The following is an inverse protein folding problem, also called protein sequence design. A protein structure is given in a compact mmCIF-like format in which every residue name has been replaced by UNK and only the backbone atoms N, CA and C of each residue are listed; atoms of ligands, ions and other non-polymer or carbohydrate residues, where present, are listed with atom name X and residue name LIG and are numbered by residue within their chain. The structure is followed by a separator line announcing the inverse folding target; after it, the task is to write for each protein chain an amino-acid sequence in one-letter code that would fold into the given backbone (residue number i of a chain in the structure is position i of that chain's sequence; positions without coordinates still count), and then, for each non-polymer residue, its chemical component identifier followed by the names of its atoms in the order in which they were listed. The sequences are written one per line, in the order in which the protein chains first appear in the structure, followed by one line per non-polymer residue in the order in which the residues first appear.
data_IF_148561325084
#
_entry.id   IF_148561325084
#
_cell.length_a   1.000
_cell.length_b   1.000
_cell.length_c   1.000
_cell.angle_alpha   90.00
_cell.angle_beta   90.00
_cell.angle_gamma   90.00
#
_symmetry.space_group_name_H-M   'P 1'
#
loop_
_entity.id
_entity.type
_entity.pdbx_description
1 polymer ?
#
# COMPACT_ATOMS: atom_id res chain seq x y z
N UNK A 1 -53.21 -73.07 -21.93
CA UNK A 1 -52.92 -73.42 -23.52
C UNK A 1 -51.59 -72.97 -23.78
N UNK A 2 -50.63 -73.61 -23.54
CA UNK A 2 -50.08 -74.79 -23.78
C UNK A 2 -48.36 -74.47 -24.41
N UNK A 3 -47.88 -75.04 -23.47
CA UNK A 3 -46.84 -75.80 -23.81
C UNK A 3 -45.34 -75.53 -24.09
N UNK A 4 -44.25 -75.37 -22.92
CA UNK A 4 -42.97 -76.07 -23.17
C UNK A 4 -42.12 -76.20 -24.87
N UNK A 5 -41.20 -75.74 -24.75
CA UNK A 5 -40.10 -76.47 -25.14
C UNK A 5 -38.52 -76.35 -24.17
N UNK A 6 -37.96 -77.41 -23.58
CA UNK A 6 -36.28 -77.62 -23.10
C UNK A 6 -35.24 -77.78 -23.86
N UNK A 7 -34.09 -77.23 -23.79
CA UNK A 7 -33.05 -77.88 -24.48
C UNK A 7 -31.76 -77.22 -23.53
N UNK A 8 -31.36 -78.35 -22.81
CA UNK A 8 -30.03 -78.30 -22.28
C UNK A 8 -28.89 -78.25 -23.08
N UNK A 9 -27.89 -77.42 -22.83
CA UNK A 9 -26.58 -77.57 -23.31
C UNK A 9 -25.17 -77.11 -22.46
N UNK A 10 -25.12 -77.77 -21.58
CA UNK A 10 -23.55 -78.29 -21.01
C UNK A 10 -22.46 -77.21 -21.10
N UNK A 11 -21.90 -76.67 -20.08
CA UNK A 11 -20.40 -77.00 -19.55
C UNK A 11 -19.63 -77.01 -20.45
N UNK A 12 -18.43 -75.79 -20.51
CA UNK A 12 -17.67 -75.94 -20.16
C UNK A 12 -16.83 -74.73 -19.30
N UNK A 13 -16.46 -75.15 -17.99
CA UNK A 13 -15.47 -74.84 -17.36
C UNK A 13 -14.09 -74.06 -17.90
N UNK A 14 -13.75 -72.61 -17.86
CA UNK A 14 -12.26 -72.30 -18.39
C UNK A 14 -12.01 -71.88 -16.91
N UNK A 15 -11.04 -71.97 -16.28
CA UNK A 15 -10.27 -71.44 -15.13
C UNK A 15 -9.01 -70.21 -15.52
N UNK A 16 -9.59 -68.94 -15.52
CA UNK A 16 -8.67 -67.48 -16.09
C UNK A 16 -8.35 -67.44 -14.81
N UNK A 17 -6.74 -67.53 -14.16
CA UNK A 17 -6.39 -66.97 -13.25
C UNK A 17 -5.82 -65.42 -13.39
N UNK A 18 -6.49 -64.61 -13.06
CA UNK A 18 -6.39 -63.32 -13.04
C UNK A 18 -5.19 -63.00 -11.63
N UNK A 19 -3.84 -62.92 -12.40
CA UNK A 19 -3.07 -61.92 -11.68
C UNK A 19 -3.03 -60.66 -11.45
N UNK A 20 -3.51 -60.25 -10.44
CA UNK A 20 -4.05 -58.93 -9.86
C UNK A 20 -2.31 -58.23 -9.76
N UNK A 21 -2.02 -57.29 -10.64
CA UNK A 21 -0.93 -56.41 -10.48
C UNK A 21 -1.26 -55.55 -9.80
N UNK A 22 -0.93 -54.83 -8.27
CA UNK A 22 -1.22 -54.12 -7.74
C UNK A 22 -0.07 -53.33 -8.11
N UNK A 23 -0.79 -51.96 -9.11
CA UNK A 23 -0.04 -50.43 -9.96
C UNK A 23 0.06 -49.73 -8.30
N UNK A 24 1.07 -49.35 -7.83
CA UNK A 24 0.67 -48.53 -6.99
C UNK A 24 1.09 -46.82 -7.71
N UNK A 25 -0.06 -46.52 -7.87
CA UNK A 25 -0.09 -45.16 -8.33
C UNK A 25 0.42 -44.20 -7.36
N UNK A 26 1.91 -43.66 -7.09
CA UNK A 26 2.72 -42.80 -6.85
C UNK A 26 1.82 -41.70 -7.52
N UNK A 27 0.96 -40.79 -6.48
CA UNK A 27 0.31 -39.39 -6.98
C UNK A 27 1.94 -38.58 -7.31
N UNK A 28 1.79 -37.95 -8.47
CA UNK A 28 2.58 -36.71 -8.60
C UNK A 28 2.75 -36.20 -7.22
N UNK A 29 3.91 -35.89 -5.99
CA UNK A 29 4.41 -34.64 -5.32
C UNK A 29 3.91 -33.16 -5.89
N UNK A 30 3.23 -32.58 -5.25
CA UNK A 30 2.62 -31.54 -5.35
C UNK A 30 3.73 -30.55 -5.95
N UNK A 31 4.06 -29.78 -7.27
CA UNK A 31 5.02 -29.02 -7.88
C UNK A 31 4.96 -27.36 -6.96
N UNK A 32 5.85 -27.71 -6.14
CA UNK A 32 6.05 -26.37 -5.62
C UNK A 32 6.24 -25.17 -6.75
N UNK A 33 4.99 -24.57 -6.93
CA UNK A 33 5.47 -23.10 -7.33
C UNK A 33 6.16 -22.28 -7.08
N UNK A 34 7.42 -22.75 -7.15
CA UNK A 34 8.23 -21.32 -6.37
C UNK A 34 7.72 -20.03 -7.37
N UNK A 35 6.85 -19.17 -6.71
CA UNK A 35 7.00 -17.64 -6.69
C UNK A 35 7.76 -16.92 -7.06
N UNK A 36 7.81 -16.15 -8.61
CA UNK A 36 8.87 -15.49 -9.29
C UNK A 36 9.17 -14.67 -7.83
N UNK A 37 10.74 -14.51 -7.64
CA UNK A 37 10.69 -13.08 -6.52
C UNK A 37 11.02 -12.28 -7.25
N UNK A 38 9.90 -11.27 -7.86
CA UNK A 38 10.49 -10.17 -8.39
C UNK A 38 11.86 -9.76 -7.12
N UNK A 39 12.04 -8.97 -7.46
CA UNK A 39 13.63 -8.24 -7.16
C UNK A 39 12.84 -7.11 -6.15
N UNK A 40 13.55 -6.18 -5.22
CA UNK A 40 13.20 -5.59 -4.83
C UNK A 40 12.69 -4.44 -5.37
N UNK A 41 11.02 -4.14 -4.93
CA UNK A 41 10.91 -2.74 -5.84
C UNK A 41 11.74 -1.30 -5.58
N UNK A 42 11.85 -0.55 -6.43
CA UNK A 42 13.67 0.19 -5.89
C UNK A 42 12.52 1.54 -6.94
N UNK A 43 12.28 2.62 -5.76
CA UNK A 43 11.62 4.08 -6.22
C UNK A 43 13.04 4.94 -5.94
N UNK A 44 13.49 5.63 -6.87
CA UNK A 44 15.03 6.33 -6.91
C UNK A 44 13.98 8.04 -7.24
N UNK A 45 14.70 8.80 -6.80
CA UNK A 45 14.81 10.41 -7.02
C UNK A 45 14.75 10.44 -8.23
N UNK A 46 15.50 9.85 -9.55
CA UNK A 46 16.39 9.93 -10.82
C UNK A 46 15.06 9.64 -11.59
N UNK A 47 14.05 8.83 -11.22
CA UNK A 47 12.90 7.97 -11.94
C UNK A 47 11.87 9.04 -11.70
N UNK A 48 11.72 9.97 -10.88
CA UNK A 48 10.76 11.09 -10.86
C UNK A 48 9.86 11.49 -12.42
N UNK A 49 10.57 11.63 -13.21
CA UNK A 49 9.68 11.61 -14.23
C UNK A 49 8.62 10.39 -14.79
N UNK A 50 8.70 9.46 -14.28
CA UNK A 50 7.76 8.63 -14.35
C UNK A 50 6.91 8.49 -13.18
N UNK A 51 6.64 9.17 -12.08
CA UNK A 51 5.52 9.02 -11.39
C UNK A 51 5.04 10.21 -11.23
N UNK A 52 3.62 10.06 -11.35
CA UNK A 52 2.24 10.95 -11.82
C UNK A 52 2.24 11.97 -10.55
N UNK A 53 1.98 13.50 -10.93
CA UNK A 53 1.75 14.68 -9.84
C UNK A 53 0.34 14.37 -10.15
N UNK A 54 -0.23 14.02 -8.80
CA UNK A 54 -1.80 14.42 -8.55
C UNK A 54 -2.27 15.69 -7.39
N UNK A 55 -2.83 16.29 -8.55
CA UNK A 55 -3.17 17.10 -7.67
C UNK A 55 -5.16 17.20 -7.04
N UNK A 56 -5.34 17.63 -5.85
CA UNK A 56 -5.97 17.73 -4.88
C UNK A 56 -7.02 18.70 -5.34
N UNK A 57 -8.33 19.03 -5.62
CA UNK A 57 -9.42 19.78 -6.22
C UNK A 57 -9.56 20.80 -5.30
N UNK A 58 -9.33 21.92 -5.90
CA UNK A 58 -9.33 23.22 -5.22
C UNK A 58 -7.78 24.20 -4.35
N UNK A 59 -6.65 22.79 -4.71
CA UNK A 59 -5.38 23.31 -4.07
C UNK A 59 -3.90 23.87 -4.78
N UNK A 60 -3.64 24.14 -4.47
CA UNK A 60 -2.49 25.09 -4.80
C UNK A 60 -1.58 23.51 -5.36
N UNK A 61 -0.46 23.55 -6.13
CA UNK A 61 0.39 22.44 -6.39
C UNK A 61 1.89 22.56 -5.53
N UNK A 62 2.41 21.91 -4.87
CA UNK A 62 3.44 21.27 -4.27
C UNK A 62 4.43 21.66 -5.53
N UNK A 63 5.60 22.09 -5.37
CA UNK A 63 6.39 22.20 -5.74
C UNK A 63 7.44 20.79 -6.32
N UNK A 64 7.68 19.87 -6.51
CA UNK A 64 8.60 18.89 -7.00
C UNK A 64 9.64 19.22 -8.32
N UNK A 65 10.87 19.18 -7.55
CA UNK A 65 12.15 18.91 -8.79
C UNK A 65 12.91 18.10 -8.19
N UNK A 66 13.73 17.29 -9.15
CA UNK A 66 15.51 16.67 -8.79
C UNK A 66 16.59 17.70 -8.32
N UNK A 67 16.82 17.33 -7.45
CA UNK A 67 18.31 17.94 -7.36
C UNK A 67 19.28 16.87 -5.82
N UNK A 68 20.32 17.77 -6.40
CA UNK A 68 21.58 17.16 -5.16
C UNK A 68 20.63 17.82 -3.90
N UNK A 69 20.92 16.82 -3.01
CA UNK A 69 20.98 17.14 -0.91
C UNK A 69 21.87 16.45 -0.55
N UNK A 70 23.07 17.21 0.39
CA UNK A 70 23.89 16.91 0.41
C UNK A 70 25.15 15.32 -0.30
N UNK A 71 25.08 15.93 -1.54
CA UNK A 71 26.30 14.88 -2.05
C UNK A 71 25.10 13.78 -2.79
N UNK A 72 23.62 13.77 -2.58
CA UNK A 72 22.93 12.68 -2.76
C UNK A 72 22.15 13.24 -3.53
N UNK A 73 21.62 12.42 -4.82
CA UNK A 73 20.15 13.03 -5.24
C UNK A 73 18.89 12.66 -4.49
N UNK A 74 17.84 13.69 -4.93
CA UNK A 74 16.48 13.86 -3.94
C UNK A 74 15.45 14.46 -4.23
N UNK A 75 14.46 13.93 -4.01
CA UNK A 75 13.44 14.79 -4.94
C UNK A 75 13.32 15.70 -3.69
N UNK A 76 13.06 17.10 -4.23
CA UNK A 76 12.83 18.20 -3.50
C UNK A 76 11.32 18.76 -3.73
N UNK A 77 10.42 18.53 -2.38
CA UNK A 77 9.12 18.61 -2.30
C UNK A 77 8.86 20.29 -1.89
N UNK A 78 8.88 21.33 -2.20
CA UNK A 78 8.01 22.74 -1.78
C UNK A 78 6.74 22.78 -1.99
N UNK A 79 6.17 23.25 -0.50
CA UNK A 79 5.12 23.39 -0.43
C UNK A 79 4.52 24.99 0.37
N UNK A 80 3.57 25.86 -1.16
CA UNK A 80 3.77 27.16 0.09
C UNK A 80 2.46 27.16 0.17
N UNK A 81 1.74 27.15 0.60
CA UNK A 81 -0.02 27.00 0.93
C UNK A 81 -0.50 25.94 -0.23
N UNK A 82 0.04 24.77 -0.38
CA UNK A 82 -0.05 23.91 -1.27
C UNK A 82 -0.40 22.50 -0.84
N UNK A 83 -0.78 21.67 -1.78
CA UNK A 83 -0.59 20.01 -1.42
C UNK A 83 -1.11 19.51 -2.65
N UNK A 84 -0.42 18.71 -3.12
CA UNK A 84 -0.11 17.58 -4.21
C UNK A 84 0.96 16.08 -3.63
N UNK A 85 0.77 15.64 -4.83
CA UNK A 85 1.68 14.17 -4.62
C UNK A 85 2.01 13.86 -5.28
N UNK A 86 3.28 13.19 -5.15
CA UNK A 86 4.08 12.10 -6.45
C UNK A 86 3.59 11.26 -6.52
N UNK A 87 2.55 10.27 -7.23
CA UNK A 87 2.13 8.84 -6.86
C UNK A 87 2.86 7.80 -8.10
N UNK A 88 3.06 6.75 -7.72
CA UNK A 88 3.69 5.46 -8.41
C UNK A 88 2.23 4.65 -7.81
N UNK A 89 2.09 3.87 -9.85
CA UNK A 89 1.09 2.97 -9.45
C UNK A 89 1.57 1.84 -9.56
N UNK A 90 0.97 0.74 -8.35
CA UNK A 90 1.61 -0.39 -8.13
C UNK A 90 1.22 -1.79 -8.07
N UNK A 91 1.21 -2.55 -8.30
CA UNK A 91 0.38 -3.88 -8.12
C UNK A 91 1.27 -5.13 -7.34
N UNK A 92 1.00 -4.79 -5.91
CA UNK A 92 1.69 -5.60 -5.30
C UNK A 92 0.47 -6.46 -4.40
N UNK A 93 0.35 -7.92 -4.40
CA UNK A 93 -0.03 -9.00 -3.87
C UNK A 93 0.27 -8.74 -2.26
N UNK A 94 -1.04 -9.18 -1.06
CA UNK A 94 -0.92 -9.19 0.41
C UNK A 94 0.25 -9.86 0.68
N UNK A 95 1.00 -11.10 0.14
CA UNK A 95 1.47 -12.23 0.50
C UNK A 95 2.83 -11.64 -0.11
N UNK A 96 3.12 -10.46 -0.91
CA UNK A 96 4.23 -9.68 -1.24
C UNK A 96 4.89 -8.88 -0.76
N UNK A 97 3.80 -8.18 0.16
CA UNK A 97 3.84 -6.87 1.09
C UNK A 97 4.76 -7.48 2.00
N UNK A 98 6.64 -6.88 2.25
CA UNK A 98 7.39 -6.97 2.84
C UNK A 98 7.90 -6.02 3.54
N UNK A 99 8.67 -5.15 3.85
CA UNK A 99 9.71 -4.29 4.50
C UNK A 99 9.65 -2.98 3.56
N UNK A 100 9.27 -1.96 3.74
CA UNK A 100 9.19 -0.36 3.45
C UNK A 100 10.70 0.23 4.06
N UNK A 101 11.84 0.74 3.21
CA UNK A 101 12.42 1.49 3.72
C UNK A 101 12.39 2.79 2.77
N UNK A 102 12.52 3.66 3.24
CA UNK A 102 12.68 4.76 3.05
C UNK A 102 13.50 6.27 4.33
N UNK A 103 13.48 7.23 2.85
CA UNK A 103 14.83 8.56 4.09
C UNK A 103 14.20 9.46 3.37
N UNK A 104 14.20 10.71 3.75
CA UNK A 104 13.64 12.14 4.27
C UNK A 104 14.64 13.25 4.66
N UNK A 105 14.65 14.26 4.53
CA UNK A 105 15.13 15.12 5.13
C UNK A 105 14.03 16.37 5.08
N UNK A 106 13.83 16.90 6.11
CA UNK A 106 12.64 17.75 6.52
C UNK A 106 13.84 19.40 6.68
N UNK A 107 13.99 20.11 6.31
CA UNK A 107 13.86 21.63 6.68
C UNK A 107 13.61 22.63 7.90
N UNK A 108 12.14 22.87 7.95
CA UNK A 108 11.54 22.86 9.13
C UNK A 108 9.91 22.53 8.99
N UNK A 109 9.36 22.52 10.52
CA UNK A 109 8.18 22.30 10.36
C UNK A 109 7.57 24.07 10.24
N UNK A 110 6.01 23.22 10.97
CA UNK A 110 4.81 24.64 10.10
C UNK A 110 4.31 24.46 11.84
N UNK A 111 4.49 25.33 12.56
CA UNK A 111 4.43 25.53 13.92
C UNK A 111 2.90 25.19 14.36
N UNK A 112 1.82 25.45 13.68
CA UNK A 112 0.43 25.04 14.29
C UNK A 112 0.18 24.09 13.51
N UNK A 113 0.72 23.35 12.96
CA UNK A 113 0.18 21.65 12.39
C UNK A 113 -0.01 20.56 13.21
N UNK A 114 -0.67 20.30 12.93
CA UNK A 114 -2.17 19.03 14.13
C UNK A 114 -2.51 18.29 13.30
N UNK A 115 -1.96 16.85 12.62
CA UNK A 115 -2.33 16.42 12.04
C UNK A 115 -3.62 15.51 12.57
N UNK A 116 -4.17 15.74 14.10
CA UNK A 116 -5.67 15.62 14.32
C UNK A 116 -6.45 16.04 13.86
N UNK A 117 -6.04 17.49 14.19
CA UNK A 117 -6.96 18.43 13.27
C UNK A 117 -7.44 18.71 12.26
N UNK A 118 -8.75 18.68 11.69
CA UNK A 118 -8.92 19.09 10.29
C UNK A 118 -8.76 20.15 9.55
N UNK A 119 -8.35 21.29 10.53
CA UNK A 119 -8.00 22.80 9.69
C UNK A 119 -6.69 22.60 10.10
N UNK A 120 -6.06 21.76 10.44
CA UNK A 120 -4.45 22.12 10.66
C UNK A 120 -4.00 20.76 10.47
N UNK A 121 -4.05 20.13 9.45
CA UNK A 121 -4.36 18.90 8.73
C UNK A 121 -2.89 19.03 8.28
N UNK A 122 -1.54 19.41 8.35
CA UNK A 122 -0.78 19.61 6.99
C UNK A 122 0.49 18.67 7.97
N UNK A 123 1.78 18.33 7.36
CA UNK A 123 2.68 17.55 7.22
C UNK A 123 3.76 17.62 6.47
N UNK A 124 5.02 18.02 6.77
CA UNK A 124 6.01 18.50 5.96
C UNK A 124 6.66 16.87 5.06
N UNK A 125 6.45 15.77 6.15
CA UNK A 125 6.89 14.59 4.64
C UNK A 125 5.24 13.79 5.16
N UNK A 126 5.10 12.62 4.15
CA UNK A 126 4.43 11.63 3.96
C UNK A 126 5.08 10.64 2.72
N UNK A 127 5.03 9.56 3.24
CA UNK A 127 5.40 8.50 2.51
C UNK A 127 3.88 7.87 2.62
N UNK A 128 2.82 7.04 1.36
CA UNK A 128 1.71 6.86 1.70
C UNK A 128 1.52 5.68 0.77
N UNK A 129 1.04 4.51 1.41
CA UNK A 129 0.59 3.70 1.11
C UNK A 129 -1.25 3.56 0.84
N UNK A 130 -1.29 3.31 -0.33
CA UNK A 130 -3.07 2.81 -0.83
C UNK A 130 -3.27 1.59 -1.02
N UNK A 131 -4.38 0.89 -0.63
CA UNK A 131 -4.50 -0.21 -0.84
C UNK A 131 -6.14 -0.52 -0.92
N UNK A 132 -6.00 -1.73 -1.77
CA UNK A 132 -7.33 -2.38 -2.06
C UNK A 132 -8.27 -2.73 -0.95
N UNK A 133 -8.90 -2.94 -1.06
CA UNK A 133 -10.33 -4.00 -0.26
C UNK A 133 -11.79 -3.63 -0.36
N UNK A 134 -12.27 -4.16 0.23
CA UNK A 134 -13.69 -4.77 -0.19
C UNK A 134 -14.64 -3.09 0.76
N UNK A 135 -14.63 -2.53 -0.41
CA UNK A 135 -15.56 -1.41 -0.23
C UNK A 135 -16.97 -1.33 0.08
N UNK A 136 -17.42 -2.66 -0.16
CA UNK A 136 -19.06 -2.93 0.56
C UNK A 136 -19.11 -2.71 2.32
N UNK A 137 -17.21 -2.88 2.68
CA UNK A 137 -17.75 -2.55 4.08
C UNK A 137 -17.40 -1.30 4.45
N UNK A 138 -17.61 -0.44 3.85
CA UNK A 138 -17.49 1.00 3.88
C UNK A 138 -18.86 1.41 4.76
N UNK A 139 -18.30 2.19 5.90
CA UNK A 139 -19.29 3.27 6.41
C UNK A 139 -20.53 3.98 5.33
N UNK A 140 -21.64 4.53 5.84
CA UNK A 140 -21.89 5.10 4.73
C UNK A 140 -21.51 6.60 4.52
N UNK A 141 -20.72 6.34 5.82
CA UNK A 141 -19.83 8.05 5.04
C UNK A 141 -18.42 8.00 4.65
N UNK A 142 -17.84 6.91 4.35
CA UNK A 142 -17.02 6.46 3.58
C UNK A 142 -17.30 6.43 2.28
N UNK A 143 -18.49 5.50 2.04
CA UNK A 143 -18.98 5.14 0.72
C UNK A 143 -19.56 6.91 0.22
N UNK A 144 -19.81 7.89 0.63
CA UNK A 144 -20.41 9.09 0.30
C UNK A 144 -19.12 9.83 0.01
N UNK A 145 -17.93 9.89 0.59
CA UNK A 145 -16.56 10.32 0.91
C UNK A 145 -15.63 10.02 -0.61
N UNK A 146 -16.22 8.62 -0.77
CA UNK A 146 -15.71 7.96 -1.96
C UNK A 146 -16.43 8.06 -3.56
N UNK A 147 -17.54 7.88 -3.53
CA UNK A 147 -18.64 8.75 -4.74
C UNK A 147 -17.99 10.10 -4.75
N UNK A 148 -18.06 11.17 -3.97
CA UNK A 148 -17.62 12.56 -4.21
C UNK A 148 -16.58 12.21 -4.15
N UNK A 149 -15.34 11.57 -4.23
CA UNK A 149 -13.88 11.60 -4.46
C UNK A 149 -13.73 11.17 -5.64
N UNK A 150 -14.48 10.13 -6.60
CA UNK A 150 -15.18 9.48 -7.76
C UNK A 150 -15.22 10.72 -8.20
N UNK A 151 -16.70 11.35 -8.55
CA UNK A 151 -16.91 12.86 -8.80
C UNK A 151 -16.03 13.79 -9.51
N UNK A 152 -14.98 14.09 -8.44
CA UNK A 152 -14.57 14.83 -8.59
C UNK A 152 -13.00 14.76 -8.98
N UNK A 153 -12.13 13.64 -8.63
CA UNK A 153 -11.23 13.68 -9.62
C UNK A 153 -10.65 12.26 -11.07
N UNK A 154 -12.24 11.41 -11.01
CA UNK A 154 -12.04 10.69 -11.54
C UNK A 154 -12.07 9.07 -10.76
N UNK A 155 -11.18 9.05 -9.97
CA UNK A 155 -11.04 7.75 -9.09
C UNK A 155 -11.85 7.80 -7.62
N UNK A 156 -12.16 6.44 -7.63
CA UNK A 156 -12.94 6.03 -6.14
C UNK A 156 -11.46 6.29 -4.85
N UNK A 157 -12.06 6.87 -4.08
CA UNK A 157 -11.02 6.90 -2.38
C UNK A 157 -10.52 5.28 -2.56
N UNK A 158 -8.99 5.06 -2.27
CA UNK A 158 -8.72 3.52 -1.83
C UNK A 158 -9.40 3.03 -0.68
N UNK A 159 -9.52 2.10 -0.60
CA UNK A 159 -10.16 1.14 0.58
C UNK A 159 -9.40 1.00 1.53
N UNK A 160 -8.01 1.19 1.80
CA UNK A 160 -7.42 2.37 3.08
C UNK A 160 -6.22 2.63 2.69
N UNK A 161 -5.80 3.65 3.55
CA UNK A 161 -4.14 4.50 3.05
C UNK A 161 -3.48 4.44 4.38
N UNK A 162 -2.22 3.78 4.40
CA UNK A 162 -1.48 4.09 6.14
C UNK A 162 -0.11 4.96 5.25
N UNK A 163 -0.27 6.39 5.88
CA UNK A 163 1.03 7.30 5.75
C UNK A 163 1.60 7.28 6.79
N UNK A 164 3.19 7.33 6.85
CA UNK A 164 4.51 7.41 7.91
C UNK A 164 4.90 8.85 7.21
N UNK A 165 4.62 9.40 8.93
CA UNK A 165 4.33 10.86 8.62
C UNK A 165 5.40 11.52 10.03
N UNK A 166 5.92 12.21 9.63
CA UNK A 166 6.76 13.34 10.89
C UNK A 166 5.48 14.24 11.23
N UNK A 167 5.39 14.04 12.89
CA UNK A 167 4.64 15.14 13.58
C UNK A 167 5.60 16.17 14.19
N UNK A 168 4.88 17.69 14.59
CA UNK A 168 5.18 18.27 15.59
C UNK A 168 5.31 18.03 16.95
N UNK A 169 4.42 17.17 17.30
CA UNK A 169 3.90 16.99 18.41
C UNK A 169 3.67 15.50 19.11
N UNK A 170 3.07 14.94 18.76
CA UNK A 170 2.59 13.54 18.36
C UNK A 170 3.72 12.74 18.67
N UNK A 171 3.99 11.94 19.85
CA UNK A 171 4.96 10.74 19.76
C UNK A 171 5.33 9.70 18.66
N UNK A 172 6.38 9.18 19.01
CA UNK A 172 6.66 8.50 17.46
C UNK A 172 5.74 7.07 17.65
N UNK A 173 5.36 6.20 17.16
CA UNK A 173 4.55 5.38 17.09
C UNK A 173 3.16 5.39 17.75
N UNK A 174 2.75 6.58 17.09
CA UNK A 174 1.29 7.20 17.30
C UNK A 174 0.58 6.66 16.40
N UNK A 175 -0.45 6.00 15.86
CA UNK A 175 -1.76 6.23 14.99
C UNK A 175 -2.35 6.90 14.78
N UNK A 176 -2.46 7.68 13.89
CA UNK A 176 -3.43 9.30 14.08
C UNK A 176 -4.67 9.07 13.03
N UNK A 177 -5.90 9.18 13.72
CA UNK A 177 -6.53 8.56 12.36
C UNK A 177 -7.34 10.24 12.38
N UNK A 178 -7.02 10.02 10.97
CA UNK A 178 -7.87 10.97 9.55
C UNK A 178 -9.16 11.80 10.25
N UNK A 179 -9.14 12.43 10.58
CA UNK A 179 -10.43 13.26 10.93
C UNK A 179 -11.47 13.34 10.12
N UNK A 180 -11.59 12.80 8.71
CA UNK A 180 -12.50 12.95 7.67
C UNK A 180 -13.17 11.47 7.70
N UNK A 181 -11.85 10.62 7.56
CA UNK A 181 -12.41 9.19 7.28
C UNK A 181 -11.51 8.23 8.40
N UNK A 182 -12.28 7.58 8.72
CA UNK A 182 -11.12 6.77 9.38
C UNK A 182 -9.95 5.14 8.81
N UNK A 183 -10.70 5.39 6.96
CA UNK A 183 -10.15 5.19 6.15
C UNK A 183 -8.50 5.27 6.12
N UNK A 184 -7.96 6.22 6.36
CA UNK A 184 -6.50 6.98 6.51
C UNK A 184 -6.19 6.97 7.87
N UNK A 185 -4.86 5.79 7.95
CA UNK A 185 -4.44 6.29 9.00
C UNK A 185 -2.96 6.85 8.94
N UNK A 186 -2.24 7.73 10.04
CA UNK A 186 -0.60 8.21 9.56
C UNK A 186 -0.02 7.45 11.05
N UNK A 187 0.87 6.68 10.94
CA UNK A 187 1.86 6.36 11.31
C UNK A 187 3.12 7.75 11.77
N UNK A 188 3.43 7.82 13.00
CA UNK A 188 4.32 9.12 12.94
C UNK A 188 5.69 8.19 13.69
N UNK A 189 6.27 8.61 12.38
CA UNK A 189 7.94 7.59 12.55
C UNK A 189 8.90 8.68 12.92
N UNK A 190 8.59 10.07 13.01
CA UNK A 190 9.36 11.21 13.21
C UNK A 190 8.37 12.19 13.92
N UNK A 191 9.13 12.86 15.17
CA UNK A 191 8.56 13.74 15.80
C UNK A 191 9.34 15.19 16.16
N UNK A 192 8.71 16.41 16.45
CA UNK A 192 9.58 17.58 17.27
C UNK A 192 10.49 17.93 16.09
N UNK A 193 11.15 19.07 16.48
CA UNK A 193 12.65 20.10 15.55
C UNK A 193 13.85 19.26 15.63
N UNK A 194 13.85 18.32 16.45
CA UNK A 194 15.63 17.68 16.89
C UNK A 194 16.47 17.14 15.79
N UNK A 195 15.67 16.80 14.98
CA UNK A 195 16.42 15.56 13.67
C UNK A 195 16.37 16.65 12.02
N UNK A 196 15.51 18.24 12.74
CA UNK A 196 15.47 18.83 11.39
C UNK A 196 16.67 18.83 10.86
N UNK A 197 16.47 18.94 9.54
CA UNK A 197 18.39 19.25 8.51
C UNK A 197 18.80 18.28 8.61
N UNK A 198 18.61 17.26 9.10
CA UNK A 198 19.49 15.68 8.99
C UNK A 198 18.40 14.61 7.98
N UNK A 199 19.42 13.79 7.50
CA UNK A 199 18.79 12.74 6.60
C UNK A 199 18.42 11.14 7.76
N UNK A 200 17.12 11.52 7.67
CA UNK A 200 16.46 10.30 8.66
C UNK A 200 16.04 9.43 7.60
N UNK A 201 16.41 7.98 7.88
CA UNK A 201 16.03 6.47 7.57
C UNK A 201 15.03 5.90 8.04
N UNK A 202 14.14 5.30 8.02
CA UNK A 202 13.26 4.45 8.08
C UNK A 202 12.87 2.89 7.37
N UNK A 203 12.81 1.71 8.21
CA UNK A 203 12.58 0.41 7.63
C UNK A 203 11.21 0.10 9.04
N UNK A 204 9.97 -0.30 7.88
CA UNK A 204 8.85 -0.62 8.42
C UNK A 204 8.28 -1.71 7.78
N UNK A 205 7.82 -2.52 8.81
CA UNK A 205 6.77 -3.69 8.32
C UNK A 205 5.59 -3.54 8.01
N UNK A 206 5.26 -3.56 6.36
CA UNK A 206 4.07 -3.06 5.72
C UNK A 206 3.11 -4.09 6.56
N UNK A 207 2.97 -4.76 6.62
CA UNK A 207 1.82 -5.74 6.86
C UNK A 207 1.66 -5.82 8.71
N UNK A 208 2.54 -5.67 9.61
CA UNK A 208 2.37 -5.45 10.91
C UNK A 208 1.72 -3.94 11.09
N UNK A 209 2.59 -3.32 10.15
CA UNK A 209 1.78 -1.81 10.83
C UNK A 209 0.40 -1.66 10.10
N UNK A 210 -0.07 -1.92 9.10
CA UNK A 210 -1.04 -2.01 8.58
C UNK A 210 -2.41 -2.65 9.78
N UNK A 211 -1.66 -4.01 10.20
CA UNK A 211 -2.91 -4.66 10.98
C UNK A 211 -3.41 -3.89 12.73
N UNK A 212 -2.20 -3.37 12.72
CA UNK A 212 -1.99 -2.38 14.49
C UNK A 212 -2.92 -1.33 13.52
N UNK A 213 -3.08 -0.55 12.30
CA UNK A 213 -3.42 0.59 12.26
C UNK A 213 -5.06 0.35 11.83
N UNK A 214 -5.22 -0.78 11.37
CA UNK A 214 -6.31 -0.69 11.06
C UNK A 214 -7.37 -2.11 11.64
N UNK A 215 -6.46 -2.48 12.41
CA UNK A 215 -7.38 -3.90 13.23
C UNK A 215 -7.47 -5.34 12.07
N UNK A 216 -7.37 -5.07 11.25
CA UNK A 216 -7.52 -5.93 9.73
C UNK A 216 -6.08 -6.27 8.93
N UNK A 217 -5.91 -7.67 8.12
CA UNK A 217 -4.85 -7.62 7.52
C UNK A 217 -5.12 -6.92 5.85
N UNK A 218 -3.85 -6.01 5.25
CA UNK A 218 -3.54 -5.40 4.32
C UNK A 218 -4.72 -6.06 3.08
N UNK A 219 -5.13 -5.75 2.30
CA UNK A 219 -5.30 -5.67 0.68
C UNK A 219 -4.27 -5.91 0.03
N UNK A 220 -4.48 -5.75 -1.62
CA UNK A 220 -3.26 -5.48 -1.93
C UNK A 220 -3.29 -3.70 -1.91
N UNK A 221 -1.63 -3.85 -2.45
CA UNK A 221 -0.67 -2.19 -2.25
C UNK A 221 -0.94 -1.81 -3.79
N UNK A 222 -1.73 -0.64 -3.81
CA UNK A 222 -1.90 -0.28 -5.36
C UNK A 222 -1.39 1.08 -5.97
N UNK A 223 -0.80 1.41 -4.83
CA UNK A 223 -0.09 3.07 -5.34
C UNK A 223 0.51 3.36 -3.74
N UNK A 224 1.87 3.80 -4.58
CA UNK A 224 2.76 4.26 -3.76
C UNK A 224 3.22 6.16 -3.48
N UNK A 225 2.95 6.77 -2.90
CA UNK A 225 3.42 8.16 -2.93
C UNK A 225 4.30 8.72 -1.79
N UNK A 226 4.40 10.09 -2.41
CA UNK A 226 5.21 11.18 -1.22
C UNK A 226 4.30 12.37 -1.59
N UNK A 227 4.50 12.97 -0.62
CA UNK A 227 3.45 14.37 -0.13
C UNK A 227 4.13 14.74 0.78
N UNK A 228 3.93 16.76 0.52
CA UNK A 228 4.24 17.74 1.35
C UNK A 228 2.86 18.67 1.38
N UNK A 229 2.22 19.01 2.05
CA UNK A 229 1.25 19.82 2.51
C UNK A 229 1.56 20.55 3.18
N UNK A 230 0.90 21.97 3.10
CA UNK A 230 1.23 22.98 3.93
C UNK A 230 -0.19 24.43 3.91
N UNK A 231 -1.46 23.40 3.06
CA UNK A 231 -2.09 24.48 2.84
C UNK A 231 -3.42 24.94 3.72
N UNK A 232 -3.47 24.22 4.94
CA UNK A 232 -4.67 24.09 6.01
C UNK A 232 -3.79 24.94 7.06
N UNK A 233 -2.79 25.32 7.02
CA UNK A 233 -1.64 26.08 7.86
C UNK A 233 -1.39 27.60 7.40
N UNK A 234 -1.71 27.30 5.63
CA UNK A 234 -1.15 28.41 4.98
C UNK A 234 0.38 28.12 5.22
N UNK A 235 0.89 27.34 4.96
CA UNK A 235 2.71 27.14 5.48
C UNK A 235 3.48 27.24 4.49
N UNK A 236 4.55 27.48 4.78
CA UNK A 236 5.83 27.12 3.84
C UNK A 236 6.25 26.33 4.62
N UNK A 237 6.93 25.21 4.11
CA UNK A 237 8.06 23.98 4.19
C UNK A 237 8.37 23.16 2.70
N UNK A 238 10.14 22.89 3.24
CA UNK A 238 10.48 21.83 2.03
C UNK A 238 11.10 20.72 2.96
N UNK A 239 10.95 19.68 2.19
CA UNK A 239 11.59 18.41 2.19
C UNK A 239 12.16 17.86 1.27
N UNK A 240 13.12 16.82 1.22
CA UNK A 240 13.78 15.85 0.69
C UNK A 240 13.64 14.53 0.71
N UNK A 241 13.34 13.81 -0.19
CA UNK A 241 12.87 12.36 0.05
C UNK A 241 14.11 11.77 -1.13
N UNK A 242 14.88 10.97 -0.60
CA UNK A 242 15.57 10.02 -1.35
C UNK A 242 15.00 8.52 -1.48
N UNK A 243 15.74 7.50 -1.13
CA UNK A 243 15.17 6.32 -2.09
C UNK A 243 14.26 5.76 -1.27
N UNK A 244 13.02 4.99 -2.08
CA UNK A 244 12.34 4.41 -1.17
C UNK A 244 12.29 3.04 -1.59
N UNK A 245 12.21 1.74 -1.33
CA UNK A 245 12.67 0.34 -1.09
C UNK A 245 11.68 -0.85 -0.82
N UNK A 246 10.35 -1.38 -1.30
CA UNK A 246 10.27 -1.95 -0.77
C UNK A 246 11.08 -3.83 -0.78
N UNK A 247 11.05 -4.11 0.03
CA UNK A 247 11.86 -5.67 -0.15
C UNK A 247 10.45 -6.94 -0.06
#
# INVERSE_FOLDING_TARGET
MGRLHSLHRKLLLSSAVILGGCAWHIAPAPSVVSKPSQGPLVFKPQDKAQWEVVTLPGKLRTAFRLEQRDQRPAVLAHAQSSASMLRQRVNIAPEQLGQLQFEWQVENLMATADMSVRELEDSPVRVILAFEGDRSQFSAKNAMLSELTQALTGEAMPYATLMYVWSNQHPVDTVIINPRTDRVRKWVVESGPQHLNQWRQYRRDIRADFEKAFGEPPGKLVALAIMTDSDNTQGNVRAWYGNIKLD
#
